data_IF_143107320642
#
_entry.id   IF_143107320642
#
_cell.length_a   1.000
_cell.length_b   1.000
_cell.length_c   1.000
_cell.angle_alpha   90.00
_cell.angle_beta   90.00
_cell.angle_gamma   90.00
#
_symmetry.space_group_name_H-M   'P 1'
#
loop_
_entity.id
_entity.type
_entity.pdbx_description
1 polymer ?
#
# COMPACT_ATOMS: atom_id res chain seq x y z
N UNK A 1 -48.20 -43.67 29.96
CA UNK A 1 -48.50 -44.69 31.39
C UNK A 1 -47.33 -44.76 32.11
N UNK A 2 -47.67 -44.74 33.72
CA UNK A 2 -47.29 -44.01 34.86
C UNK A 2 -46.43 -44.27 35.45
N UNK A 3 -45.85 -43.53 36.55
CA UNK A 3 -45.72 -43.85 38.25
C UNK A 3 -44.80 -45.03 38.36
N UNK A 4 -43.80 -44.45 39.73
CA UNK A 4 -44.03 -43.75 41.03
C UNK A 4 -42.88 -43.06 41.64
N UNK A 5 -42.36 -42.27 42.27
CA UNK A 5 -42.46 -41.54 43.43
C UNK A 5 -42.59 -42.43 44.51
N UNK A 6 -40.85 -42.44 45.32
CA UNK A 6 -41.03 -42.23 47.01
C UNK A 6 -40.25 -42.06 47.39
N UNK A 7 -40.83 -41.24 48.25
CA UNK A 7 -39.97 -40.25 49.81
C UNK A 7 -39.66 -40.70 50.76
N UNK A 8 -38.90 -40.42 51.86
CA UNK A 8 -38.95 -40.72 53.37
C UNK A 8 -37.48 -40.95 54.19
N UNK A 9 -37.04 -40.75 54.96
CA UNK A 9 -37.37 -39.83 55.86
C UNK A 9 -36.24 -39.47 57.05
N UNK A 10 -36.28 -38.22 57.87
CA UNK A 10 -34.86 -38.07 58.50
C UNK A 10 -35.45 -38.90 59.74
N UNK A 11 -34.50 -39.13 60.71
CA UNK A 11 -34.48 -37.88 62.04
C UNK A 11 -33.00 -37.92 62.81
N UNK A 12 -33.30 -36.68 63.30
CA UNK A 12 -32.26 -36.01 64.16
C UNK A 12 -31.63 -36.25 65.64
N UNK A 13 -30.95 -35.39 66.44
CA UNK A 13 -30.50 -35.81 67.82
C UNK A 13 -28.98 -34.91 67.15
N UNK A 14 -28.54 -34.35 67.79
CA UNK A 14 -28.06 -33.34 69.39
C UNK A 14 -26.89 -33.11 70.05
N UNK A 15 -26.99 -32.41 70.33
CA UNK A 15 -25.95 -31.79 71.67
C UNK A 15 -24.69 -31.09 71.28
N UNK A 16 -24.28 -30.00 72.04
CA UNK A 16 -23.08 -29.86 71.97
C UNK A 16 -22.07 -29.78 73.43
N UNK A 17 -20.87 -29.78 73.78
CA UNK A 17 -20.33 -28.37 73.56
C UNK A 17 -18.31 -28.20 73.75
N UNK A 18 -17.89 -27.14 74.01
CA UNK A 18 -16.77 -26.50 72.69
C UNK A 18 -15.55 -26.37 72.86
N UNK A 19 -14.81 -26.22 71.96
CA UNK A 19 -13.59 -25.87 72.14
C UNK A 19 -12.56 -24.88 71.41
N UNK A 20 -12.61 -24.02 71.90
CA UNK A 20 -11.42 -23.22 71.39
C UNK A 20 -10.65 -23.20 70.42
N UNK A 21 -10.53 -23.06 69.68
CA UNK A 21 -9.29 -23.34 68.51
C UNK A 21 -8.84 -21.91 67.59
N UNK A 22 -7.59 -21.41 68.15
CA UNK A 22 -6.84 -19.71 67.72
C UNK A 22 -6.91 -19.69 66.13
N UNK A 23 -7.53 -18.70 65.22
CA UNK A 23 -7.50 -18.43 64.21
C UNK A 23 -6.10 -18.01 64.05
N UNK A 24 -4.84 -18.41 63.71
CA UNK A 24 -3.96 -18.13 62.50
C UNK A 24 -4.61 -17.54 61.15
N UNK A 25 -4.66 -16.00 60.98
CA UNK A 25 -5.03 -15.07 60.02
C UNK A 25 -3.65 -15.36 59.24
N UNK A 26 -3.61 -16.56 58.05
CA UNK A 26 -3.05 -16.24 56.23
C UNK A 26 -3.30 -15.08 55.99
N UNK A 27 -3.15 -13.70 55.82
CA UNK A 27 -2.65 -13.05 55.25
C UNK A 27 -2.02 -13.05 53.72
N UNK A 28 -2.63 -13.97 52.86
CA UNK A 28 -1.82 -13.81 51.69
C UNK A 28 -2.01 -12.66 50.73
N UNK A 29 -1.02 -11.89 51.17
CA UNK A 29 -0.38 -10.90 50.10
C UNK A 29 -0.30 -10.80 48.66
N UNK A 30 -1.87 -11.17 47.98
CA UNK A 30 -1.34 -11.17 46.42
C UNK A 30 -1.26 -10.37 45.70
N UNK A 31 0.02 -10.03 45.21
CA UNK A 31 0.97 -9.73 44.76
C UNK A 31 -0.28 -9.10 43.01
N UNK A 32 -1.30 -8.45 43.31
CA UNK A 32 -1.75 -8.52 42.00
C UNK A 32 -0.44 -7.71 40.72
N UNK A 33 0.47 -8.44 40.31
CA UNK A 33 0.68 -7.57 39.14
C UNK A 33 -0.07 -7.30 38.08
N UNK A 34 -0.75 -6.28 38.32
CA UNK A 34 -1.10 -5.33 37.07
C UNK A 34 -0.31 -5.49 35.70
N UNK A 35 -0.33 -6.22 35.02
CA UNK A 35 -0.22 -6.62 33.81
C UNK A 35 -0.35 -5.33 32.99
N UNK A 36 0.00 -4.16 32.77
CA UNK A 36 0.01 -3.04 31.85
C UNK A 36 -0.48 -3.66 30.76
N UNK A 37 -1.51 -3.42 30.21
CA UNK A 37 -1.31 -3.87 28.58
C UNK A 37 -0.31 -3.10 27.92
N UNK A 38 0.74 -3.76 27.24
CA UNK A 38 1.63 -3.39 26.00
C UNK A 38 1.01 -2.43 25.46
N UNK A 39 0.58 -0.92 25.60
CA UNK A 39 0.30 0.34 24.68
C UNK A 39 1.09 -0.42 23.64
N UNK A 40 -0.18 -1.16 22.92
CA UNK A 40 -0.01 -0.73 21.12
C UNK A 40 -0.10 1.38 20.75
N UNK A 41 1.02 1.36 20.51
CA UNK A 41 1.41 3.06 20.08
C UNK A 41 0.12 2.91 19.18
N UNK A 42 -1.06 3.54 20.11
CA UNK A 42 -2.09 4.04 19.00
C UNK A 42 -1.91 4.72 18.41
N UNK A 43 -2.02 4.80 16.79
CA UNK A 43 -1.59 5.45 16.07
C UNK A 43 -2.70 7.10 15.14
N UNK A 44 -2.52 7.99 17.03
CA UNK A 44 -3.52 9.06 16.89
C UNK A 44 -2.94 10.08 15.71
N UNK A 45 -4.55 10.30 14.99
CA UNK A 45 -4.45 11.22 13.86
C UNK A 45 -3.36 12.75 14.58
N UNK A 46 -3.37 12.95 15.02
CA UNK A 46 -3.17 14.24 15.48
C UNK A 46 -1.92 14.12 15.74
N UNK A 47 -1.10 12.67 16.27
CA UNK A 47 0.43 12.90 16.47
C UNK A 47 1.09 12.55 15.02
N UNK A 48 0.17 12.09 14.04
CA UNK A 48 0.68 11.76 12.71
C UNK A 48 0.84 13.29 12.01
N UNK A 49 -0.25 13.85 12.22
CA UNK A 49 0.00 15.28 11.72
C UNK A 49 0.85 16.47 12.17
N UNK A 50 0.84 15.96 13.37
CA UNK A 50 2.35 17.28 14.11
C UNK A 50 3.93 16.09 14.19
N UNK A 51 3.43 14.95 13.86
CA UNK A 51 4.86 14.58 13.73
C UNK A 51 6.16 15.10 12.69
N UNK A 52 7.68 15.69 13.66
CA UNK A 52 8.36 16.40 12.93
C UNK A 52 9.99 16.15 13.27
N UNK A 53 10.73 16.06 12.12
CA UNK A 53 12.26 15.13 12.40
C UNK A 53 12.76 16.18 12.87
N UNK A 54 13.48 15.22 14.41
CA UNK A 54 14.21 15.06 15.30
C UNK A 54 15.91 14.59 15.13
N UNK A 55 15.89 14.34 14.16
CA UNK A 55 17.66 14.20 13.19
C UNK A 55 17.72 12.53 13.54
N UNK A 56 16.34 11.79 13.96
CA UNK A 56 16.64 10.49 13.87
C UNK A 56 15.73 10.03 12.68
N UNK A 57 16.29 9.11 12.04
CA UNK A 57 15.37 8.37 10.33
C UNK A 57 13.85 7.58 11.31
N UNK A 58 12.97 7.75 10.77
CA UNK A 58 11.59 6.70 10.99
C UNK A 58 12.23 5.32 10.78
N UNK A 59 11.90 4.52 11.39
CA UNK A 59 11.95 2.66 11.49
C UNK A 59 11.77 2.52 9.87
N UNK A 60 12.35 1.53 9.43
CA UNK A 60 12.11 0.81 8.20
C UNK A 60 11.42 -0.23 7.99
N UNK A 61 11.37 -0.91 9.60
CA UNK A 61 10.15 -2.13 9.47
C UNK A 61 8.92 -2.11 9.96
N UNK A 62 8.88 -0.84 10.68
CA UNK A 62 7.45 -0.48 11.76
C UNK A 62 6.82 0.62 11.32
N UNK A 63 5.93 0.92 11.44
CA UNK A 63 4.80 2.08 10.96
C UNK A 63 5.19 2.84 12.19
N UNK A 64 5.42 4.19 11.85
CA UNK A 64 5.88 5.70 12.51
C UNK A 64 4.97 7.19 12.26
N UNK A 65 4.32 7.58 12.90
CA UNK A 65 4.12 8.59 12.43
C UNK A 65 4.84 9.93 11.32
N UNK A 66 6.54 9.87 11.98
CA UNK A 66 7.01 10.42 10.93
C UNK A 66 7.28 9.92 9.69
N UNK A 67 7.15 8.42 9.51
CA UNK A 67 7.18 7.72 8.56
C UNK A 67 5.99 7.75 7.54
N UNK A 68 4.54 8.06 8.30
CA UNK A 68 3.42 8.19 6.98
C UNK A 68 3.55 9.67 7.03
N UNK A 69 3.94 10.56 7.54
CA UNK A 69 4.18 12.35 7.58
C UNK A 69 4.93 12.50 5.91
N UNK A 70 5.93 11.97 6.14
CA UNK A 70 7.34 11.51 5.46
C UNK A 70 6.90 11.17 3.53
N UNK A 71 5.99 10.12 3.82
CA UNK A 71 5.68 9.17 2.06
C UNK A 71 4.26 9.99 1.87
N UNK A 72 3.72 10.71 2.42
CA UNK A 72 2.53 11.40 2.23
C UNK A 72 2.77 12.82 1.67
N UNK A 73 4.02 13.65 2.40
CA UNK A 73 4.28 14.83 1.62
C UNK A 73 5.50 14.44 0.64
N UNK A 74 6.13 13.32 0.26
CA UNK A 74 6.53 13.15 -0.77
C UNK A 74 5.12 12.95 -1.87
N UNK A 75 4.52 12.25 -1.89
CA UNK A 75 3.15 11.76 -2.30
C UNK A 75 2.75 12.85 -3.26
N UNK A 76 2.01 13.80 -2.45
CA UNK A 76 1.63 15.13 -2.59
C UNK A 76 2.12 16.02 -3.50
N UNK A 77 3.71 16.05 -2.88
CA UNK A 77 4.97 16.73 -4.29
C UNK A 77 5.01 15.62 -5.40
N UNK A 78 4.34 15.04 -6.07
CA UNK A 78 4.63 13.83 -7.12
C UNK A 78 6.10 13.25 -7.04
N UNK A 79 6.57 12.75 -5.90
CA UNK A 79 7.54 12.28 -5.60
C UNK A 79 7.31 10.92 -4.62
N UNK A 80 6.29 10.00 -5.82
CA UNK A 80 6.03 8.30 -5.14
C UNK A 80 6.91 8.08 -4.12
N UNK A 81 6.13 7.48 -3.07
CA UNK A 81 7.00 6.32 -2.12
C UNK A 81 6.79 5.17 -2.46
N UNK A 82 5.73 5.02 -3.47
CA UNK A 82 5.24 3.67 -4.06
C UNK A 82 3.99 3.22 -3.06
N UNK A 83 3.71 2.44 -1.99
CA UNK A 83 2.57 2.53 -1.10
C UNK A 83 2.63 3.02 -0.19
N UNK A 84 2.29 4.00 0.48
CA UNK A 84 1.98 4.82 1.32
C UNK A 84 2.12 3.57 3.01
N UNK A 85 3.10 3.39 3.73
CA UNK A 85 3.09 1.83 4.75
C UNK A 85 3.64 2.61 5.97
N UNK A 86 4.04 3.57 6.09
CA UNK A 86 4.34 4.48 7.37
C UNK A 86 5.99 4.08 7.76
N UNK A 87 6.83 3.01 6.38
CA UNK A 87 8.03 2.45 7.18
C UNK A 87 9.21 2.98 6.28
N UNK A 88 10.29 3.68 6.88
CA UNK A 88 11.04 4.42 5.95
C UNK A 88 11.80 3.35 4.93
N UNK A 89 11.80 3.13 4.22
CA UNK A 89 12.06 1.81 3.83
C UNK A 89 12.81 2.03 2.41
N UNK A 90 12.98 1.50 1.39
CA UNK A 90 13.65 1.61 0.17
C UNK A 90 12.94 2.52 -0.49
N UNK A 91 12.01 1.97 -0.72
CA UNK A 91 11.23 2.99 -2.19
C UNK A 91 11.00 4.84 -1.11
N UNK A 92 10.76 4.86 0.13
CA UNK A 92 10.67 5.85 0.45
C UNK A 92 12.00 6.94 0.64
N UNK A 93 13.27 6.15 0.75
CA UNK A 93 14.89 6.39 0.69
C UNK A 93 14.63 7.12 -0.92
N UNK A 94 14.38 6.48 -1.58
CA UNK A 94 14.50 6.78 -3.12
C UNK A 94 13.75 8.06 -3.56
N UNK A 95 12.49 8.03 -3.08
CA UNK A 95 11.49 9.03 -3.25
C UNK A 95 12.33 10.67 -2.52
N UNK A 96 12.45 10.36 -1.11
CA UNK A 96 13.77 11.57 -0.83
C UNK A 96 14.67 12.08 -1.67
N UNK A 97 15.55 10.86 -2.24
CA UNK A 97 16.51 11.05 -3.10
C UNK A 97 15.83 11.95 -4.06
N UNK A 98 14.85 11.71 -4.78
CA UNK A 98 15.01 12.21 -6.02
C UNK A 98 14.02 13.27 -5.68
N UNK A 99 13.26 13.76 -4.88
CA UNK A 99 12.48 15.22 -4.37
C UNK A 99 13.63 15.91 -3.91
N UNK A 100 15.26 15.60 -3.35
CA UNK A 100 16.50 16.52 -3.25
C UNK A 100 17.06 16.94 -3.91
N UNK A 101 17.23 15.68 -4.97
CA UNK A 101 17.60 15.99 -6.38
C UNK A 101 16.88 17.49 -7.18
N UNK A 102 15.56 17.26 -7.23
CA UNK A 102 14.74 18.55 -7.80
C UNK A 102 14.98 19.71 -7.21
N UNK A 103 15.18 19.58 -5.65
CA UNK A 103 15.35 20.83 -4.71
C UNK A 103 16.99 20.89 -4.70
N UNK A 104 17.64 20.68 -5.28
CA UNK A 104 19.67 20.92 -5.74
C UNK A 104 19.40 20.42 -4.13
N UNK A 105 19.04 19.88 -3.46
CA UNK A 105 20.24 19.74 -1.91
C UNK A 105 20.79 17.94 -2.08
N UNK A 106 21.82 18.30 -1.45
CA UNK A 106 22.78 16.84 -1.00
C UNK A 106 22.55 16.60 -0.08
N UNK A 107 21.84 14.87 -1.06
CA UNK A 107 21.31 13.57 -0.53
C UNK A 107 21.54 12.32 -0.85
N UNK A 108 22.05 11.52 -0.11
CA UNK A 108 22.03 9.92 -0.73
C UNK A 108 20.78 9.18 -0.53
N UNK A 109 19.84 9.55 -0.21
CA UNK A 109 18.36 8.91 -0.16
C UNK A 109 17.64 9.33 1.68
N UNK A 110 18.98 10.05 2.33
CA UNK A 110 18.38 10.14 4.00
C UNK A 110 17.63 11.73 4.01
N UNK A 111 16.66 11.70 4.66
CA UNK A 111 16.05 12.53 5.15
C UNK A 111 17.12 13.50 6.52
N UNK A 112 17.14 14.24 5.80
CA UNK A 112 18.44 15.51 6.72
C UNK A 112 17.05 17.04 6.88
N UNK A 113 17.87 17.96 7.76
CA UNK A 113 16.97 18.82 8.02
C UNK A 113 16.68 19.89 6.95
N UNK A 114 17.73 19.74 5.91
CA UNK A 114 16.61 20.66 4.83
C UNK A 114 16.07 20.14 3.76
N UNK A 115 15.80 18.73 3.82
CA UNK A 115 14.95 18.20 3.09
C UNK A 115 14.26 17.73 3.92
N UNK A 116 13.71 18.06 5.37
CA UNK A 116 12.35 18.10 5.56
C UNK A 116 12.13 19.29 5.68
N UNK A 117 12.63 20.58 6.15
CA UNK A 117 12.48 22.00 5.63
C UNK A 117 11.81 22.31 4.27
N UNK A 118 12.18 21.78 3.40
CA UNK A 118 11.47 21.95 2.19
C UNK A 118 10.40 20.96 1.56
N UNK A 119 10.48 20.03 2.29
CA UNK A 119 9.19 18.75 1.99
C UNK A 119 7.86 19.69 3.07
N UNK A 120 7.94 19.47 4.58
CA UNK A 120 7.14 20.13 5.26
C UNK A 120 6.70 21.59 5.16
N UNK A 121 7.02 22.27 3.74
CA UNK A 121 6.09 23.82 3.30
C UNK A 121 5.18 23.69 3.18
N UNK A 122 4.50 22.39 3.12
CA UNK A 122 3.34 22.06 2.87
C UNK A 122 2.28 21.34 4.22
N UNK A 123 2.35 22.47 5.27
CA UNK A 123 1.93 22.26 6.75
C UNK A 123 0.30 21.44 6.61
N UNK A 124 -0.40 21.37 5.66
CA UNK A 124 -1.99 20.97 5.40
C UNK A 124 -1.80 19.29 6.41
N UNK A 125 -2.72 19.14 7.12
CA UNK A 125 -2.80 17.59 7.74
C UNK A 125 -2.40 16.55 6.58
N UNK A 126 -1.56 15.35 7.14
CA UNK A 126 -1.33 14.56 6.23
C UNK A 126 -2.46 13.37 6.29
N UNK A 127 -3.23 13.29 7.36
CA UNK A 127 -4.38 12.44 7.68
C UNK A 127 -5.83 13.01 7.63
N UNK A 128 -6.76 12.51 7.00
CA UNK A 128 -7.85 13.17 6.94
C UNK A 128 -9.34 12.21 7.49
N UNK A 129 -10.20 12.52 7.66
CA UNK A 129 -11.44 11.45 7.92
C UNK A 129 -11.97 11.43 6.54
N UNK A 130 -12.48 10.24 6.44
CA UNK A 130 -13.32 9.77 4.98
C UNK A 130 -14.30 9.33 5.48
N UNK A 131 -15.64 9.35 5.02
CA UNK A 131 -16.88 8.71 5.41
C UNK A 131 -16.81 7.47 4.16
N UNK A 132 -17.38 6.04 4.61
CA UNK A 132 -17.11 5.25 3.57
C UNK A 132 -18.44 5.22 2.62
N UNK A 133 -18.41 5.51 1.42
CA UNK A 133 -19.24 5.96 0.31
C UNK A 133 -20.30 4.50 0.23
N UNK A 134 -21.34 4.42 0.10
CA UNK A 134 -22.24 3.05 -0.82
C UNK A 134 -21.31 2.72 -2.27
N UNK A 135 -20.91 3.56 -2.71
CA UNK A 135 -20.02 3.19 -3.94
C UNK A 135 -18.58 2.48 -3.40
N UNK A 136 -18.00 2.56 -3.12
CA UNK A 136 -17.14 2.01 -2.29
C UNK A 136 -17.13 0.28 -1.59
N UNK A 137 -18.33 0.21 -1.28
CA UNK A 137 -18.92 -1.15 -0.56
C UNK A 137 -19.57 -1.92 -1.28
N UNK A 138 -19.86 -1.21 -2.83
CA UNK A 138 -20.85 -1.80 -3.74
C UNK A 138 -20.65 -3.18 -4.13
N UNK A 139 -18.95 -3.46 -4.71
CA UNK A 139 -18.39 -3.94 -5.82
C UNK A 139 -18.27 -3.91 -7.07
N UNK A 140 -18.20 -5.00 -7.68
CA UNK A 140 -18.28 -6.56 -7.59
C UNK A 140 -17.05 -7.09 -6.55
N UNK A 141 -16.94 -7.62 -5.67
CA UNK A 141 -15.44 -7.76 -5.00
C UNK A 141 -15.19 -9.88 -5.41
N UNK A 142 -13.96 -10.23 -5.83
CA UNK A 142 -13.80 -11.11 -5.58
C UNK A 142 -13.38 -11.93 -4.28
N UNK A 143 -14.37 -13.44 -4.40
CA UNK A 143 -13.97 -13.65 -2.90
C UNK A 143 -12.51 -14.05 -2.18
N UNK A 144 -11.48 -14.67 -3.66
CA UNK A 144 -10.43 -14.96 -4.30
C UNK A 144 -9.72 -14.07 -5.30
N UNK A 145 -8.55 -13.80 -5.27
CA UNK A 145 -7.45 -13.81 -6.51
C UNK A 145 -7.06 -14.92 -6.76
N UNK A 146 -7.39 -15.49 -7.88
CA UNK A 146 -6.34 -16.83 -8.19
C UNK A 146 -5.19 -16.73 -8.18
N UNK A 147 -4.24 -17.41 -7.90
CA UNK A 147 -2.74 -17.43 -7.68
C UNK A 147 -2.26 -17.79 -8.63
N UNK A 148 -2.81 -18.64 -9.71
CA UNK A 148 -2.38 -19.15 -11.69
C UNK A 148 -2.98 -18.30 -12.21
N UNK A 149 -2.10 -18.05 -13.31
CA UNK A 149 -2.45 -16.47 -14.12
C UNK A 149 -3.59 -17.26 -15.28
N UNK A 150 -3.82 -18.56 -15.09
CA UNK A 150 -4.48 -19.46 -16.29
C UNK A 150 -5.99 -19.35 -15.39
N UNK A 151 -6.08 -18.85 -14.26
CA UNK A 151 -7.40 -19.13 -13.31
C UNK A 151 -8.02 -18.00 -13.55
N UNK A 152 -7.49 -17.00 -13.59
CA UNK A 152 -7.69 -15.77 -14.02
C UNK A 152 -8.85 -15.33 -14.94
N UNK A 153 -8.05 -16.39 -16.18
CA UNK A 153 -9.01 -15.77 -17.70
C UNK A 153 -10.64 -16.14 -17.47
N UNK A 154 -10.96 -17.03 -16.46
CA UNK A 154 -12.43 -17.61 -16.11
C UNK A 154 -13.11 -16.22 -15.67
N UNK A 155 -12.54 -15.65 -14.72
CA UNK A 155 -12.95 -14.35 -14.40
C UNK A 155 -13.39 -13.18 -15.09
N UNK A 156 -14.84 -12.59 -14.65
CA UNK A 156 -15.47 -11.61 -15.80
C UNK A 156 -14.77 -10.74 -15.76
N UNK A 157 -14.31 -10.06 -14.48
CA UNK A 157 -13.39 -9.26 -13.77
C UNK A 157 -12.61 -9.15 -12.75
N UNK A 158 -11.58 -9.00 -13.03
CA UNK A 158 -10.28 -8.66 -11.88
C UNK A 158 -10.87 -7.88 -11.02
N UNK A 159 -12.01 -8.01 -10.31
CA UNK A 159 -11.79 -6.91 -9.38
C UNK A 159 -10.80 -6.62 -7.77
N UNK A 160 -11.02 -5.81 -7.26
CA UNK A 160 -11.01 -6.20 -5.95
C UNK A 160 -11.19 -7.52 -5.17
N UNK A 161 -10.85 -7.45 -3.92
CA UNK A 161 -10.92 -8.50 -3.35
C UNK A 161 -12.19 -8.19 -2.21
N UNK A 162 -11.90 -7.04 -1.73
CA UNK A 162 -12.51 -6.47 -0.53
C UNK A 162 -12.80 -5.07 -0.68
N UNK A 163 -13.63 -4.48 0.06
CA UNK A 163 -13.89 -3.32 -0.30
C UNK A 163 -12.32 -2.38 0.84
N UNK A 164 -11.95 -2.86 1.44
CA UNK A 164 -10.62 -3.02 2.16
C UNK A 164 -9.51 -2.16 1.45
N UNK A 165 -9.48 -3.44 0.54
CA UNK A 165 -8.23 -2.90 -0.59
C UNK A 165 -8.86 -2.06 -1.44
N UNK A 166 -9.72 -1.97 -1.64
CA UNK A 166 -10.71 -0.61 -2.58
C UNK A 166 -9.97 0.77 -2.12
N UNK A 167 -10.33 0.91 -0.36
CA UNK A 167 -9.76 1.80 0.22
C UNK A 167 -8.21 1.87 0.05
N UNK A 168 -7.59 1.20 0.25
CA UNK A 168 -6.36 1.15 0.48
C UNK A 168 -5.45 1.64 -0.42
N UNK A 169 -5.82 1.08 -2.27
CA UNK A 169 -5.87 1.82 -3.00
C UNK A 169 -5.73 3.09 -3.67
N UNK A 170 -7.14 3.44 -3.00
CA UNK A 170 -8.08 4.88 -3.28
C UNK A 170 -6.78 6.04 -2.49
N UNK A 171 -6.53 5.59 -1.47
CA UNK A 171 -5.59 6.29 -0.69
C UNK A 171 -4.31 6.04 -0.67
N UNK A 172 -3.74 5.22 -1.72
CA UNK A 172 -2.31 5.42 -1.87
C UNK A 172 -1.80 4.67 -0.83
N UNK A 173 -2.57 4.03 0.13
CA UNK A 173 -2.47 3.07 1.58
C UNK A 173 -2.05 1.70 1.35
N UNK A 174 -1.26 0.85 2.06
CA UNK A 174 -1.13 -0.69 2.30
C UNK A 174 -2.82 -0.66 3.13
N UNK A 175 -2.94 -2.11 2.82
CA UNK A 175 -4.00 -2.50 3.64
C UNK A 175 -3.84 -2.93 5.16
N UNK A 176 -2.44 -2.73 5.49
CA UNK A 176 -1.86 -2.86 6.69
C UNK A 176 -2.22 -1.43 7.50
N UNK A 177 -1.53 -0.60 6.92
CA UNK A 177 -1.42 0.99 7.39
C UNK A 177 -3.19 1.50 7.42
N UNK A 178 -4.11 1.14 6.46
CA UNK A 178 -4.92 1.43 6.81
C UNK A 178 -6.12 0.81 7.74
N UNK A 179 -5.82 -0.60 8.20
CA UNK A 179 -6.03 -1.24 9.37
C UNK A 179 -5.55 -0.85 10.66
N UNK A 180 -4.31 -0.08 11.29
CA UNK A 180 -3.21 0.17 11.66
C UNK A 180 -3.86 1.58 12.48
N UNK A 181 -4.45 2.75 11.65
CA UNK A 181 -4.78 3.95 12.24
C UNK A 181 -6.88 3.44 11.77
N UNK A 182 -7.18 2.30 11.90
CA UNK A 182 -8.98 2.08 11.86
C UNK A 182 -9.08 0.71 12.92
N UNK A 183 -8.46 0.57 14.02
CA UNK A 183 -8.98 -0.09 14.62
C UNK A 183 -9.87 -0.78 15.23
N UNK A 184 -10.37 -1.82 14.71
CA UNK A 184 -12.29 -2.47 15.10
C UNK A 184 -13.23 -1.69 14.41
N UNK A 185 -12.55 -1.23 13.16
CA UNK A 185 -13.51 -0.53 12.13
C UNK A 185 -13.47 -1.53 10.94
N UNK A 186 -15.19 -1.11 10.48
CA UNK A 186 -15.85 -2.31 9.77
C UNK A 186 -15.85 -1.37 8.08
N UNK A 187 -14.97 -1.86 7.18
CA UNK A 187 -14.65 -1.12 5.75
C UNK A 187 -16.05 -2.03 4.82
N UNK A 188 -16.73 -2.37 5.56
CA UNK A 188 -17.30 -3.40 4.51
C UNK A 188 -19.14 -2.20 4.47
N UNK A 189 -18.99 -1.27 5.21
CA UNK A 189 -20.41 -0.68 5.36
C UNK A 189 -19.98 0.57 5.44
N UNK A 190 -21.23 0.94 4.09
CA UNK A 190 -21.41 2.95 4.04
C UNK A 190 -21.67 3.48 5.54
N UNK A 191 -21.19 4.70 5.54
CA UNK A 191 -21.67 5.67 7.08
C UNK A 191 -20.76 5.65 7.79
N UNK A 192 -19.64 4.46 7.51
CA UNK A 192 -18.35 4.68 8.73
C UNK A 192 -17.41 5.57 8.36
N UNK A 193 -16.98 6.16 9.13
CA UNK A 193 -16.23 7.01 9.35
C UNK A 193 -14.86 6.48 9.31
N UNK A 194 -13.54 6.54 8.66
CA UNK A 194 -12.39 6.16 8.64
C UNK A 194 -11.23 7.28 8.81
N UNK A 195 -10.06 7.31 9.07
CA UNK A 195 -8.92 8.09 9.12
C UNK A 195 -8.18 7.44 7.90
N UNK A 196 -7.71 8.31 6.59
CA UNK A 196 -7.02 7.91 5.55
C UNK A 196 -5.83 8.97 5.43
N UNK A 197 -5.19 8.06 4.79
CA UNK A 197 -3.99 9.46 4.14
C UNK A 197 -4.81 10.71 3.16
N UNK A 198 -4.89 12.10 3.34
CA UNK A 198 -4.92 13.15 2.67
C UNK A 198 -3.86 13.61 1.20
N UNK A 199 -4.31 12.32 0.06
CA UNK A 199 -3.64 12.85 -1.05
C UNK A 199 -3.63 13.27 -2.10
N UNK A 200 -4.48 14.75 -1.88
CA UNK A 200 -4.61 16.08 -2.31
C UNK A 200 -3.43 16.24 -2.57
N UNK A 201 -2.96 16.67 -3.84
CA UNK A 201 -1.71 17.62 -4.66
C UNK A 201 -1.55 18.93 -3.60
N UNK A 202 0.13 19.04 -3.10
CA UNK A 202 0.66 20.15 -2.66
C UNK A 202 0.03 21.22 -3.63
N UNK A 203 0.96 21.38 -4.83
CA UNK A 203 0.73 22.10 -5.77
C UNK A 203 -0.07 21.34 -7.20
N UNK A 204 -1.03 21.96 -7.62
CA UNK A 204 -1.12 21.46 -8.91
C UNK A 204 -0.05 21.66 -10.08
N UNK A 205 0.44 20.50 -10.48
CA UNK A 205 1.78 21.03 -11.44
C UNK A 205 1.13 20.38 -12.63
N UNK A 206 0.41 21.41 -13.71
CA UNK A 206 0.41 21.65 -15.09
C UNK A 206 1.35 20.95 -15.82
N UNK A 207 2.12 20.64 -15.36
CA UNK A 207 3.58 20.33 -16.27
C UNK A 207 3.00 18.74 -17.00
N UNK A 208 2.76 19.16 -18.41
CA UNK A 208 3.18 18.06 -19.37
C UNK A 208 4.43 17.83 -19.32
N UNK A 209 4.19 16.09 -19.26
CA UNK A 209 5.76 15.08 -19.40
C UNK A 209 6.15 14.82 -21.01
N UNK A 210 7.57 15.80 -20.90
CA UNK A 210 8.33 15.55 -21.93
C UNK A 210 9.47 14.79 -22.32
N UNK A 211 9.37 14.01 -21.30
CA UNK A 211 10.87 12.84 -21.34
C UNK A 211 10.44 11.86 -19.94
N UNK A 212 10.49 10.53 -20.14
CA UNK A 212 10.42 9.96 -19.42
C UNK A 212 11.77 9.12 -19.23
N UNK A 213 12.74 8.85 -18.03
CA UNK A 213 13.45 7.83 -18.30
C UNK A 213 13.63 6.97 -17.20
N UNK A 214 13.61 5.82 -17.38
CA UNK A 214 13.71 4.06 -16.35
C UNK A 214 15.22 4.03 -16.49
N UNK A 215 15.43 4.19 -14.86
CA UNK A 215 16.84 4.00 -14.48
C UNK A 215 16.67 1.95 -14.04
N UNK A 216 17.02 1.20 -14.65
CA UNK A 216 16.91 -0.31 -14.71
C UNK A 216 17.64 -0.87 -13.57
N UNK A 217 18.87 0.07 -12.97
CA UNK A 217 19.71 -0.53 -11.53
C UNK A 217 19.13 -0.13 -10.31
N UNK A 218 18.61 1.30 -10.38
CA UNK A 218 18.31 2.43 -9.21
C UNK A 218 16.44 1.66 -9.25
N UNK A 219 16.03 0.78 -10.44
CA UNK A 219 14.70 0.71 -9.80
C UNK A 219 13.83 1.78 -10.23
N UNK A 220 13.73 2.63 -11.03
CA UNK A 220 13.37 4.13 -10.62
C UNK A 220 12.48 4.39 -12.43
N UNK A 221 11.41 5.10 -12.38
CA UNK A 221 10.90 6.52 -13.28
C UNK A 221 11.25 7.54 -12.89
N UNK A 222 12.06 8.47 -13.58
CA UNK A 222 11.69 9.78 -13.44
C UNK A 222 10.90 10.39 -14.90
N UNK A 223 10.28 11.74 -14.13
CA UNK A 223 9.38 12.32 -15.60
C UNK A 223 9.93 13.72 -15.49
N UNK A 224 10.45 14.47 -16.35
CA UNK A 224 10.87 15.30 -16.83
C UNK A 224 9.90 16.58 -17.65
N UNK A 225 9.86 17.63 -17.33
CA UNK A 225 9.07 19.07 -18.37
C UNK A 225 10.35 19.38 -19.53
N UNK A 226 9.53 19.95 -19.99
CA UNK A 226 10.21 20.43 -21.47
C UNK A 226 11.34 21.12 -20.81
N UNK A 227 11.43 21.90 -19.57
CA UNK A 227 12.65 22.66 -19.41
C UNK A 227 13.49 21.57 -18.94
N UNK A 228 13.25 20.83 -18.39
CA UNK A 228 14.40 19.25 -18.13
C UNK A 228 14.20 19.51 -16.57
N UNK A 229 13.15 20.41 -16.01
CA UNK A 229 12.82 19.75 -14.47
C UNK A 229 12.62 18.59 -13.78
N UNK A 230 13.36 17.80 -13.66
CA UNK A 230 12.04 16.81 -12.95
C UNK A 230 10.79 17.06 -12.12
N UNK A 231 9.71 16.76 -12.79
CA UNK A 231 8.22 16.78 -11.88
C UNK A 231 7.91 16.02 -11.11
N UNK A 232 8.02 14.24 -11.74
CA UNK A 232 7.68 13.39 -11.22
C UNK A 232 8.26 12.06 -10.84
N UNK A 233 8.49 11.98 -9.81
CA UNK A 233 9.21 10.12 -9.44
C UNK A 233 8.52 9.22 -9.49
N UNK A 234 8.89 8.04 -9.64
CA UNK A 234 7.93 6.80 -9.26
C UNK A 234 9.09 5.36 -8.76
N UNK A 235 9.17 4.65 -7.76
CA UNK A 235 9.76 3.39 -7.93
C UNK A 235 8.96 2.53 -8.79
N UNK A 236 10.02 1.88 -9.17
CA UNK A 236 9.27 0.65 -10.71
C UNK A 236 9.71 -0.30 -10.03
N UNK A 237 9.07 -1.51 -10.77
CA UNK A 237 9.57 -3.16 -10.98
C UNK A 237 10.38 -3.12 -12.21
N UNK A 238 11.36 -3.78 -12.87
CA UNK A 238 12.05 -3.78 -14.08
C UNK A 238 12.22 -4.86 -14.09
N UNK A 239 12.41 -5.47 -15.44
CA UNK A 239 13.08 -6.58 -16.00
C UNK A 239 14.70 -7.33 -15.25
N UNK A 240 13.76 -8.58 -14.98
CA UNK A 240 15.40 -9.40 -15.00
C UNK A 240 16.65 -9.33 -15.44
N UNK A 241 17.82 -10.20 -14.78
CA UNK A 241 18.69 -10.19 -15.77
C UNK A 241 18.01 -11.40 -16.93
N UNK A 242 17.47 -12.32 -16.62
CA UNK A 242 17.29 -13.27 -17.89
C UNK A 242 15.98 -13.03 -18.90
N UNK A 243 15.18 -11.48 -18.22
CA UNK A 243 14.04 -10.97 -19.33
C UNK A 243 14.71 -9.48 -19.08
N UNK A 244 15.35 -8.75 -19.62
CA UNK A 244 15.28 -7.28 -19.49
C UNK A 244 14.40 -6.79 -19.65
N UNK A 245 14.31 -5.35 -19.22
CA UNK A 245 14.16 -4.15 -20.14
C UNK A 245 14.81 -3.96 -21.51
N UNK A 246 14.16 -2.78 -22.15
CA UNK A 246 14.83 -2.41 -23.47
C UNK A 246 15.95 -2.15 -22.85
N UNK A 247 16.31 -1.21 -23.74
CA UNK A 247 17.83 0.35 -23.68
C UNK A 247 17.89 0.92 -24.65
N UNK A 248 18.12 1.98 -24.70
CA UNK A 248 18.17 2.94 -25.08
C UNK A 248 16.85 4.34 -25.44
N UNK A 249 16.16 4.78 -26.25
CA UNK A 249 15.16 5.49 -26.26
C UNK A 249 14.01 4.63 -27.43
N UNK A 250 12.72 4.70 -26.61
CA UNK A 250 11.35 4.19 -27.02
C UNK A 250 10.87 5.31 -27.01
N UNK A 251 9.66 5.31 -27.33
CA UNK A 251 8.48 6.14 -27.67
C UNK A 251 7.15 5.88 -27.26
N UNK A 252 6.14 6.77 -26.44
CA UNK A 252 4.73 5.99 -25.91
C UNK A 252 3.96 5.83 -27.28
N UNK A 253 3.71 5.11 -27.54
CA UNK A 253 2.40 4.70 -28.99
C UNK A 253 1.23 4.52 -28.60
N UNK A 254 0.63 4.37 -27.42
CA UNK A 254 -0.73 4.13 -26.94
C UNK A 254 -0.87 4.21 -25.55
N UNK A 255 -2.06 4.79 -25.04
CA UNK A 255 -2.50 4.56 -23.32
C UNK A 255 -3.63 3.71 -23.75
N UNK A 256 -3.48 3.08 -22.69
CA UNK A 256 -4.73 2.01 -22.49
C UNK A 256 -5.77 2.46 -21.19
N UNK A 257 -6.49 2.42 -20.86
CA UNK A 257 -7.27 2.69 -19.43
C UNK A 257 -7.84 0.69 -19.56
N UNK A 258 -8.10 0.53 -18.05
CA UNK A 258 -8.62 -0.42 -18.12
C UNK A 258 -8.20 -2.00 -18.78
N UNK A 259 -7.39 -2.50 -19.16
CA UNK A 259 -6.42 -3.07 -20.41
C UNK A 259 -6.91 -4.72 -20.10
N UNK A 260 -7.60 -5.36 -20.72
CA UNK A 260 -7.34 -6.49 -20.78
C UNK A 260 -5.51 -7.23 -20.82
N UNK A 261 -5.70 -7.97 -20.13
CA UNK A 261 -4.12 -8.65 -20.61
C UNK A 261 -3.70 -9.97 -21.17
N UNK A 262 -3.41 -9.87 -22.24
CA UNK A 262 -2.83 -10.99 -23.51
C UNK A 262 -1.87 -12.05 -22.99
N UNK A 263 -2.02 -13.13 -23.01
CA UNK A 263 -0.64 -14.33 -22.31
C UNK A 263 -0.17 -14.82 -23.80
N UNK A 264 1.16 -14.58 -24.27
CA UNK A 264 1.38 -15.79 -25.04
C UNK A 264 2.37 -16.65 -24.20
N UNK A 265 2.11 -17.94 -24.96
CA UNK A 265 3.07 -18.78 -24.55
C UNK A 265 4.35 -18.87 -24.53
N UNK A 266 4.47 -17.85 -25.85
CA UNK A 266 6.11 -17.85 -25.84
C UNK A 266 7.10 -17.14 -25.20
N UNK A 267 6.23 -16.20 -24.24
CA UNK A 267 7.36 -15.83 -23.22
C UNK A 267 7.49 -16.38 -22.34
N UNK A 268 6.90 -17.68 -22.19
CA UNK A 268 7.94 -18.50 -21.39
C UNK A 268 7.86 -18.30 -19.64
N UNK A 269 6.57 -17.77 -19.01
CA UNK A 269 6.16 -16.84 -17.85
C UNK A 269 6.60 -18.07 -16.77
N UNK A 270 7.52 -17.70 -15.90
CA UNK A 270 7.72 -19.12 -14.65
C UNK A 270 6.20 -19.27 -14.37
N UNK A 271 5.94 -20.48 -13.91
CA UNK A 271 4.79 -20.67 -13.37
C UNK A 271 3.37 -20.73 -13.85
N UNK A 272 3.67 -20.18 -15.36
CA UNK A 272 2.28 -20.45 -15.91
C UNK A 272 2.75 -21.60 -16.92
N UNK A 273 1.26 -22.74 -16.81
CA UNK A 273 1.32 -24.05 -17.73
C UNK A 273 0.73 -24.20 -18.65
N UNK A 274 -0.03 -22.80 -19.13
CA UNK A 274 -0.82 -23.36 -20.45
C UNK A 274 0.27 -22.80 -21.52
N UNK A 275 -0.17 -23.52 -22.28
CA UNK A 275 0.78 -23.94 -23.78
C UNK A 275 -0.12 -23.55 -25.05
N UNK A 276 -1.26 -22.66 -24.54
CA UNK A 276 -2.17 -21.71 -25.48
C UNK A 276 -2.26 -20.13 -25.36
N UNK A 277 -2.24 -19.86 -26.01
CA UNK A 277 -2.78 -18.08 -25.86
C UNK A 277 -3.99 -18.07 -24.91
N UNK A 278 -3.89 -16.48 -23.85
CA UNK A 278 -5.43 -16.86 -23.11
C UNK A 278 -5.04 -15.70 -23.06
N UNK A 279 -6.53 -14.55 -22.75
CA UNK A 279 -6.43 -13.32 -22.27
C UNK A 279 -7.57 -13.33 -20.89
N UNK A 280 -7.07 -11.91 -20.04
CA UNK A 280 -7.32 -11.79 -18.54
C UNK A 280 -7.89 -10.59 -18.54
N UNK A 281 -9.59 -10.82 -18.35
CA UNK A 281 -10.21 -9.77 -18.43
C UNK A 281 -9.84 -8.32 -17.57
N UNK A 282 -10.30 -7.02 -17.95
CA UNK A 282 -9.53 -6.26 -16.88
C UNK A 282 -10.75 -6.01 -15.65
N UNK A 283 -9.83 -5.26 -14.80
CA UNK A 283 -9.57 -4.85 -13.29
C UNK A 283 -8.11 -4.20 -12.60
N UNK A 284 -8.60 -3.77 -11.28
CA UNK A 284 -7.09 -3.55 -10.22
C UNK A 284 -6.09 -4.75 -9.89
N UNK A 285 -6.98 -5.75 -10.54
CA UNK A 285 -5.92 -7.07 -10.10
C UNK A 285 -5.49 -8.04 -11.18
N UNK A 286 -5.56 -7.44 -12.15
CA UNK A 286 -5.25 -7.71 -13.81
C UNK A 286 -3.61 -7.60 -13.70
N UNK A 287 -2.87 -8.56 -13.92
CA UNK A 287 -1.81 -8.67 -13.92
C UNK A 287 -0.79 -7.50 -14.65
N UNK A 288 -1.23 -6.51 -15.58
CA UNK A 288 -0.81 -5.25 -15.71
C UNK A 288 -1.60 -3.55 -15.18
N UNK A 289 -2.66 -4.30 -14.36
CA UNK A 289 -3.71 -3.16 -13.27
C UNK A 289 -4.36 -2.65 -14.06
N UNK A 290 -4.59 -1.21 -13.97
CA UNK A 290 -5.80 -0.33 -14.65
C UNK A 290 -5.24 0.58 -15.71
N UNK A 291 -3.78 0.26 -15.81
CA UNK A 291 -3.32 1.34 -17.17
C UNK A 291 -1.70 0.66 -17.91
N UNK A 292 -2.07 0.71 -19.22
CA UNK A 292 -0.92 0.13 -20.07
C UNK A 292 -0.45 1.09 -20.63
N UNK A 293 0.43 1.85 -20.63
CA UNK A 293 1.49 2.60 -21.60
C UNK A 293 2.28 1.48 -22.55
N UNK A 294 1.39 1.61 -23.73
CA UNK A 294 2.11 0.60 -24.68
C UNK A 294 3.50 1.76 -25.21
N UNK A 295 4.62 0.67 -25.40
CA UNK A 295 6.09 1.44 -26.07
C UNK A 295 6.29 1.38 -27.64
N UNK A 296 6.98 1.89 -28.46
CA UNK A 296 7.56 1.82 -29.87
C UNK A 296 8.20 0.35 -30.11
N UNK A 297 8.74 -0.46 -29.01
CA UNK A 297 9.08 -1.65 -29.13
C UNK A 297 7.58 -2.85 -28.69
N UNK A 298 7.52 -3.34 -29.47
CA UNK A 298 6.25 -4.75 -29.57
C UNK A 298 6.37 -5.46 -28.25
N UNK A 299 5.00 -5.63 -27.28
CA UNK A 299 4.89 -6.01 -26.29
C UNK A 299 5.42 -5.84 -24.72
N UNK A 300 6.17 -4.30 -25.01
CA UNK A 300 6.49 -3.72 -23.83
C UNK A 300 5.85 -2.21 -23.52
N UNK A 301 6.05 -2.10 -22.25
CA UNK A 301 4.96 -0.97 -21.56
C UNK A 301 5.00 -0.58 -20.41
N UNK A 302 5.03 0.26 -19.88
CA UNK A 302 4.74 0.89 -18.37
C UNK A 302 3.21 0.54 -17.88
N UNK A 303 3.29 0.18 -16.92
CA UNK A 303 1.67 -0.99 -16.42
C UNK A 303 1.54 -0.61 -14.96
N UNK A 304 0.65 -0.79 -14.57
CA UNK A 304 0.18 -1.00 -12.97
C UNK A 304 0.36 -2.20 -12.80
N UNK A 305 -0.12 -2.42 -11.42
CA UNK A 305 -0.03 -3.87 -11.08
C UNK A 305 -0.98 -3.85 -9.66
N UNK A 306 -1.44 -5.42 -9.58
CA UNK A 306 -1.97 -6.06 -8.33
C UNK A 306 -1.14 -5.79 -7.04
N UNK A 307 -0.48 -5.83 -7.00
CA UNK A 307 0.91 -6.08 -5.70
C UNK A 307 1.57 -4.80 -5.83
N UNK A 308 0.92 -3.59 -5.17
CA UNK A 308 1.05 -1.83 -5.16
C UNK A 308 2.41 -2.74 -3.99
N UNK A 309 2.24 -3.10 -3.02
CA UNK A 309 3.85 -3.30 -2.02
C UNK A 309 5.16 -4.37 -2.33
N UNK A 310 5.11 -4.79 -3.95
CA UNK A 310 6.13 -5.40 -4.47
C UNK A 310 6.84 -4.65 -5.36
N UNK A 311 6.35 -3.36 -5.89
CA UNK A 311 6.98 -2.60 -6.37
C UNK A 311 8.23 -1.97 -6.09
N UNK A 312 9.23 -2.25 -6.86
CA UNK A 312 10.97 -1.90 -6.60
C UNK A 312 11.04 -3.03 -5.85
N UNK A 313 10.55 -4.12 -5.60
CA UNK A 313 11.16 -5.29 -4.71
C UNK A 313 11.28 -6.17 -4.95
N UNK A 314 10.88 -6.55 -6.37
CA UNK A 314 10.66 -7.87 -7.11
C UNK A 314 11.29 -7.62 -8.95
N UNK A 315 11.70 -8.63 -9.46
CA UNK A 315 11.32 -8.24 -10.65
C UNK A 315 10.59 -8.90 -11.92
N UNK A 316 10.07 -8.20 -13.46
CA UNK A 316 9.77 -8.38 -14.22
C UNK A 316 10.13 -9.14 -15.32
N UNK A 317 9.48 -9.10 -16.40
CA UNK A 317 9.62 -10.05 -17.34
C UNK A 317 9.80 -9.47 -18.51
N UNK A 318 10.56 -8.16 -18.03
CA UNK A 318 11.17 -6.38 -18.88
C UNK A 318 9.87 -5.59 -18.94
N UNK A 319 8.97 -5.45 -18.89
CA UNK A 319 7.75 -4.19 -18.51
C UNK A 319 8.34 -3.66 -17.34
N UNK A 320 8.34 -2.21 -17.35
CA UNK A 320 8.54 -1.36 -16.04
C UNK A 320 6.74 -1.49 -15.07
N UNK A 321 6.71 -1.78 -13.92
CA UNK A 321 5.19 -2.32 -13.43
C UNK A 321 5.63 -0.80 -12.21
N UNK A 322 4.92 0.05 -11.73
CA UNK A 322 4.26 0.73 -11.17
C UNK A 322 2.65 0.39 -10.28
N UNK A 323 2.87 1.53 -9.07
CA UNK A 323 1.49 1.06 -8.88
C UNK A 323 0.69 1.35 -9.45
N UNK A 324 -0.93 1.21 -9.32
CA UNK A 324 -2.11 1.53 -10.42
C UNK A 324 -1.92 2.98 -10.30
N UNK A 325 -1.83 3.77 -9.34
CA UNK A 325 -2.16 5.02 -8.98
C UNK A 325 -1.08 5.68 -9.74
N UNK A 326 0.10 5.11 -9.67
CA UNK A 326 1.39 6.28 -10.00
C UNK A 326 1.41 6.33 -11.43
N UNK A 327 1.15 4.64 -12.00
CA UNK A 327 0.74 4.30 -13.46
C UNK A 327 -0.26 5.14 -14.06
N UNK A 328 -1.30 5.29 -13.42
CA UNK A 328 -2.56 6.56 -13.97
C UNK A 328 -2.43 7.82 -13.69
N UNK A 329 -1.08 8.33 -12.69
CA UNK A 329 -0.36 9.39 -13.07
C UNK A 329 0.13 9.58 -13.61
N UNK A 330 1.30 8.70 -14.11
CA UNK A 330 2.10 8.81 -15.40
C UNK A 330 1.15 8.92 -16.61
N UNK A 331 -0.12 8.33 -16.87
CA UNK A 331 -0.56 8.08 -17.75
C UNK A 331 -1.72 9.51 -18.26
N UNK A 332 -2.09 9.67 -17.65
CA UNK A 332 -2.85 11.50 -17.71
C UNK A 332 -1.60 12.87 -18.03
N UNK A 333 -0.40 12.25 -18.30
CA UNK A 333 0.51 13.17 -18.60
C UNK A 333 1.68 13.19 -19.81
N UNK A 334 1.72 11.77 -19.98
CA UNK A 334 2.40 11.13 -21.08
C UNK A 334 1.68 11.59 -22.44
N UNK A 335 2.09 11.59 -23.49
CA UNK A 335 1.55 11.71 -24.61
C UNK A 335 1.63 10.33 -25.71
N UNK A 336 1.33 10.33 -26.87
CA UNK A 336 1.98 9.27 -27.96
C UNK A 336 2.93 10.61 -28.68
N UNK A 337 3.97 9.80 -29.08
CA UNK A 337 5.24 10.50 -28.68
C UNK A 337 5.90 10.67 -27.84
N UNK A 338 6.01 10.65 -26.99
CA UNK A 338 6.71 11.08 -25.32
C UNK A 338 7.99 9.47 -25.08
N UNK A 339 9.10 10.44 -25.72
CA UNK A 339 10.33 9.58 -25.17
C UNK A 339 10.27 8.84 -24.10
N UNK A 340 10.91 7.57 -23.76
CA UNK A 340 10.70 6.92 -22.77
C UNK A 340 12.67 6.16 -22.52
N UNK A 341 13.17 7.00 -21.96
CA UNK A 341 14.87 6.64 -22.01
C UNK A 341 14.83 5.37 -21.12
N UNK A 342 15.72 4.32 -21.48
CA UNK A 342 15.88 3.34 -20.19
C UNK A 342 17.49 2.92 -20.35
N UNK A 343 18.20 3.49 -19.08
CA UNK A 343 19.66 3.71 -18.35
C UNK A 343 19.87 2.16 -18.00
#
# INVERSE_FOLDING_TARGET
MPTQVRKVSEPSGSIHPPHLALSVAWACLGLLLSLAPAHSIELEAERVNSAEWSGKLPSADSITPLGIRVQVLLDRAHFSPGEIDGKFGENAKKAVRAFAEEQRLPTKGDLTQEVWQRLAVDDRPVLTQYTISSKDVAGPFLQNLPSRMEDMKDLARLSYTSPRQELAEKFHMSEELLSALNPDRHFDRAGIAIVVVDIADATPRSSQIEKVVVDKERQTVKAFDRTGNLVAFYPATVGSKKKPSPSGTLKVVGIDYNPTYGYNPDYHFKGVRSKTAFTINPGPNNPVGTIWISLSAEGYGLHGTAYSGKVSKAQSHGCVRLTNWDAEHLAKQVRKGTPVVFI
#
